data_IF_536093205168
#
_entry.id   IF_536093205168
#
_cell.length_a   1.000
_cell.length_b   1.000
_cell.length_c   1.000
_cell.angle_alpha   90.00
_cell.angle_beta   90.00
_cell.angle_gamma   90.00
#
_symmetry.space_group_name_H-M   'P 1'
#
loop_
_entity.id
_entity.type
_entity.pdbx_description
1 polymer ?
#
# COMPACT_ATOMS: atom_id res chain seq x y z
N UNK A 1 -29.83 0.29 9.21
CA UNK A 1 -29.52 -1.02 9.79
C UNK A 1 -27.66 -0.98 10.35
N UNK A 2 -27.88 -1.33 11.59
CA UNK A 2 -26.97 -1.14 12.45
C UNK A 2 -25.60 -2.00 12.10
N UNK A 3 -24.70 -1.96 11.90
CA UNK A 3 -23.18 -2.75 11.46
C UNK A 3 -22.90 -3.53 12.88
N UNK A 4 -22.97 -4.39 13.27
CA UNK A 4 -22.51 -4.91 14.80
C UNK A 4 -21.40 -3.96 15.09
N UNK A 5 -21.19 -3.52 15.90
CA UNK A 5 -19.77 -3.47 17.20
C UNK A 5 -19.08 -4.53 16.68
N UNK A 6 -18.90 -5.43 17.25
CA UNK A 6 -18.01 -6.10 17.11
C UNK A 6 -17.58 -6.45 15.96
N UNK A 7 -18.18 -6.21 14.66
CA UNK A 7 -17.49 -6.64 13.10
C UNK A 7 -16.72 -5.06 12.99
N UNK A 8 -17.05 -3.73 13.88
CA UNK A 8 -15.83 -2.98 13.66
C UNK A 8 -14.45 -3.09 14.35
N UNK A 9 -14.96 -3.98 15.56
CA UNK A 9 -13.84 -3.99 16.64
C UNK A 9 -12.77 -5.04 15.87
N UNK A 10 -13.29 -6.08 15.09
CA UNK A 10 -12.48 -7.20 14.53
C UNK A 10 -11.71 -6.29 13.55
N UNK A 11 -12.35 -5.64 12.67
CA UNK A 11 -12.09 -4.76 11.79
C UNK A 11 -10.72 -4.00 11.81
N UNK A 12 -11.03 -3.17 12.71
CA UNK A 12 -10.28 -2.45 14.00
C UNK A 12 -8.62 -3.08 13.87
N UNK A 13 -8.94 -3.96 14.92
CA UNK A 13 -7.60 -4.65 15.35
C UNK A 13 -7.45 -5.04 13.75
N UNK A 14 -7.93 -6.04 12.95
CA UNK A 14 -7.23 -6.14 11.81
C UNK A 14 -6.44 -5.20 10.87
N UNK A 15 -7.32 -4.02 10.77
CA UNK A 15 -6.18 -2.47 10.26
C UNK A 15 -5.11 -2.35 11.00
N UNK A 16 -5.16 -2.07 11.97
CA UNK A 16 -3.87 -1.82 13.26
C UNK A 16 -2.81 -2.83 12.79
N UNK A 17 -3.21 -4.40 13.00
CA UNK A 17 -2.06 -5.07 13.02
C UNK A 17 -1.65 -4.93 11.17
N UNK A 18 -2.68 -4.87 10.38
CA UNK A 18 -2.36 -4.32 8.93
C UNK A 18 -1.40 -3.44 8.80
N UNK A 19 -1.39 -2.30 9.37
CA UNK A 19 -0.50 -1.27 9.13
C UNK A 19 0.72 -1.45 9.33
N UNK A 20 0.22 -1.90 11.01
CA UNK A 20 1.27 -2.34 12.10
C UNK A 20 2.62 -3.29 10.55
N UNK A 21 2.39 -4.16 10.01
CA UNK A 21 3.29 -5.22 8.85
C UNK A 21 3.22 -4.21 7.78
N UNK A 22 2.51 -3.62 7.14
CA UNK A 22 2.92 -2.57 6.21
C UNK A 22 4.22 -1.97 6.39
N UNK A 23 3.98 -1.46 7.54
CA UNK A 23 5.69 -0.51 7.79
C UNK A 23 6.34 -1.76 7.90
N UNK A 24 6.20 -2.84 9.17
CA UNK A 24 7.57 -3.98 9.41
C UNK A 24 7.71 -4.53 7.87
N UNK A 25 6.76 -4.53 6.86
CA UNK A 25 7.29 -5.35 5.49
C UNK A 25 7.86 -4.35 5.14
N UNK A 26 7.57 -3.50 4.59
CA UNK A 26 8.37 -2.13 4.66
C UNK A 26 9.99 -1.91 5.05
N UNK A 27 9.92 -2.14 6.41
CA UNK A 27 11.61 -2.12 7.49
C UNK A 27 12.22 -3.59 6.88
N UNK A 28 11.53 -4.74 6.42
CA UNK A 28 12.17 -5.79 5.80
C UNK A 28 12.74 -6.12 4.45
N UNK A 29 12.07 -4.63 3.89
CA UNK A 29 12.21 -4.92 2.41
C UNK A 29 13.74 -3.88 2.46
N UNK A 30 13.68 -2.52 3.37
CA UNK A 30 14.76 -2.09 3.70
C UNK A 30 16.10 -2.73 3.59
N UNK A 31 16.37 -3.49 5.00
CA UNK A 31 17.34 -4.43 5.12
C UNK A 31 17.29 -5.59 4.24
N UNK A 32 17.10 -5.71 3.00
CA UNK A 32 17.78 -7.05 1.84
C UNK A 32 18.77 -6.87 2.10
N UNK A 33 19.77 -7.46 1.57
CA UNK A 33 21.27 -7.05 0.63
C UNK A 33 20.96 -6.92 -0.83
N UNK A 34 19.59 -7.28 -1.26
CA UNK A 34 19.45 -6.66 -2.78
C UNK A 34 19.50 -4.75 -2.26
N UNK A 35 19.73 -4.09 -1.36
CA UNK A 35 19.80 -2.66 -1.26
C UNK A 35 21.47 -2.62 -1.53
N UNK A 36 22.10 -3.25 -1.54
CA UNK A 36 23.60 -2.73 -1.41
C UNK A 36 24.01 -2.44 -3.02
N UNK A 37 22.90 -2.40 -4.30
CA UNK A 37 23.47 -1.74 -5.82
C UNK A 37 23.12 -0.27 -5.94
N UNK A 38 24.72 0.56 -5.05
CA UNK A 38 24.32 1.69 -4.71
C UNK A 38 24.43 2.63 -6.26
N UNK A 39 25.00 2.37 -7.23
CA UNK A 39 25.27 3.22 -8.50
C UNK A 39 24.22 2.95 -9.50
N UNK A 40 23.11 3.11 -9.42
CA UNK A 40 21.88 3.23 -10.42
C UNK A 40 20.25 3.55 -9.61
N UNK A 41 20.47 4.28 -9.12
CA UNK A 41 19.02 4.84 -8.45
C UNK A 41 19.04 5.98 -9.66
N UNK A 42 18.54 5.48 -10.73
CA UNK A 42 17.60 6.50 -11.63
C UNK A 42 16.90 7.17 -10.48
N UNK A 43 16.22 8.23 -10.77
CA UNK A 43 15.26 9.41 -9.83
C UNK A 43 14.07 8.40 -10.97
N UNK A 44 13.56 7.13 -9.85
CA UNK A 44 12.07 6.81 -9.87
C UNK A 44 11.33 7.92 -9.83
N UNK A 45 10.21 7.83 -10.39
CA UNK A 45 8.83 9.03 -9.78
C UNK A 45 8.87 8.43 -8.22
N UNK A 46 9.00 7.55 -7.67
CA UNK A 46 9.28 7.49 -6.35
C UNK A 46 9.96 7.73 -5.58
N UNK A 47 10.93 8.38 -5.81
CA UNK A 47 12.28 9.00 -5.32
C UNK A 47 11.40 10.31 -4.59
N UNK A 48 11.06 10.62 -3.70
CA UNK A 48 11.09 11.88 -2.43
C UNK A 48 12.09 12.15 -2.56
N UNK A 49 12.47 13.81 -2.14
CA UNK A 49 13.56 14.47 -2.53
C UNK A 49 14.18 14.54 -1.00
N UNK A 50 13.08 14.70 -0.38
CA UNK A 50 13.60 14.60 1.55
C UNK A 50 12.89 13.22 2.37
N UNK A 51 13.46 12.90 3.36
CA UNK A 51 12.59 11.60 3.86
C UNK A 51 11.02 12.42 4.36
N UNK A 52 10.18 11.89 4.18
CA UNK A 52 8.92 11.91 4.67
C UNK A 52 9.04 12.46 6.18
N UNK A 53 7.98 13.54 6.57
CA UNK A 53 8.37 13.70 8.34
C UNK A 53 7.21 12.61 9.20
N UNK A 54 6.47 12.57 8.19
CA UNK A 54 5.84 11.05 8.85
C UNK A 54 6.00 10.36 8.45
N UNK A 55 6.13 8.86 10.00
CA UNK A 55 6.41 8.14 9.92
C UNK A 55 5.01 7.41 8.67
N UNK A 56 5.62 6.00 7.98
CA UNK A 56 5.18 5.21 6.65
C UNK A 56 3.80 4.81 8.05
N UNK A 57 3.65 4.40 8.66
CA UNK A 57 2.46 3.78 10.09
C UNK A 57 1.81 4.58 9.82
N UNK A 58 1.92 6.12 10.50
CA UNK A 58 0.89 6.77 10.59
C UNK A 58 0.45 7.43 9.08
N UNK A 59 1.29 8.00 8.14
CA UNK A 59 0.77 8.01 7.04
C UNK A 59 -0.46 7.08 6.07
N UNK A 60 -0.37 5.87 6.13
CA UNK A 60 -0.87 5.32 5.81
C UNK A 60 -2.59 5.10 6.88
N UNK A 61 -2.43 4.98 7.95
CA UNK A 61 -3.46 5.40 8.75
C UNK A 61 -3.98 5.85 8.37
N UNK A 62 -3.71 7.26 7.91
CA UNK A 62 -4.17 8.52 7.32
C UNK A 62 -5.08 8.02 6.21
N UNK A 63 -4.65 7.67 5.26
CA UNK A 63 -5.00 7.23 4.16
C UNK A 63 -6.29 6.09 4.39
N UNK A 64 -5.85 5.22 5.21
CA UNK A 64 -7.09 4.41 5.29
C UNK A 64 -8.45 5.03 5.97
N UNK A 65 -8.17 6.13 7.35
CA UNK A 65 -8.79 6.34 7.62
C UNK A 65 -9.79 7.09 6.82
N UNK A 66 -9.50 7.73 5.84
CA UNK A 66 -9.74 9.06 4.82
C UNK A 66 -10.28 8.25 3.25
N UNK A 67 -10.04 7.30 3.18
CA UNK A 67 -11.14 6.01 2.44
C UNK A 67 -12.24 5.94 3.23
N UNK A 68 -12.22 5.00 4.46
CA UNK A 68 -13.49 5.29 5.12
C UNK A 68 -14.37 5.89 4.87
N UNK A 69 -13.61 7.36 5.36
CA UNK A 69 -15.04 8.64 5.52
C UNK A 69 -15.31 9.27 3.94
N UNK A 70 -15.03 8.56 3.36
CA UNK A 70 -15.50 8.69 1.78
C UNK A 70 -16.45 7.65 1.01
N UNK A 71 -15.80 6.46 1.64
CA UNK A 71 -16.71 5.37 0.96
C UNK A 71 -17.61 4.83 1.82
N UNK A 72 -18.29 5.70 2.60
CA UNK A 72 -19.88 5.33 3.66
C UNK A 72 -20.81 4.38 3.22
N UNK A 73 -21.09 4.24 2.06
CA UNK A 73 -22.57 3.99 1.37
C UNK A 73 -21.93 2.28 0.85
N UNK A 74 -21.03 1.83 1.28
CA UNK A 74 -20.82 0.18 0.45
C UNK A 74 -20.62 -0.79 1.49
N UNK A 75 -21.89 -2.33 1.76
CA UNK A 75 -21.75 -2.91 2.20
C UNK A 75 -20.74 -3.96 2.22
N UNK A 76 -19.36 -3.29 1.53
CA UNK A 76 -17.56 -4.12 1.78
C UNK A 76 -17.07 -3.19 2.12
N UNK A 77 -16.29 -4.32 2.86
CA UNK A 77 -14.23 -3.51 3.67
C UNK A 77 -13.73 -3.29 2.09
N UNK A 78 -13.71 -2.30 1.77
CA UNK A 78 -13.35 -2.15 0.25
C UNK A 78 -11.68 -1.47 0.62
N UNK A 79 -12.01 -0.59 1.89
CA UNK A 79 -10.39 0.07 2.92
C UNK A 79 -9.65 -1.22 2.97
N UNK A 80 -10.03 -2.67 3.40
CA UNK A 80 -9.18 -3.51 3.90
C UNK A 80 -8.57 -4.30 2.67
N UNK A 81 -9.55 -4.83 1.61
CA UNK A 81 -9.05 -5.21 0.56
C UNK A 81 -8.23 -4.25 -0.11
N UNK A 82 -8.77 -2.99 -0.49
CA UNK A 82 -7.75 -2.22 -1.18
C UNK A 82 -6.07 -2.12 -0.59
N UNK A 83 -6.50 -2.07 0.95
CA UNK A 83 -4.65 -2.84 1.77
C UNK A 83 -3.77 -4.18 1.41
N UNK A 84 -4.76 -4.80 1.13
CA UNK A 84 -4.55 -6.28 0.75
C UNK A 84 -3.98 -6.19 -0.21
N UNK A 85 -4.64 -5.73 -1.43
CA UNK A 85 -4.09 -6.06 -3.03
C UNK A 85 -3.18 -4.74 -3.31
N UNK A 86 -2.92 -3.80 -2.46
CA UNK A 86 -0.78 -3.19 -2.47
C UNK A 86 -0.42 -3.62 -2.01
N UNK A 87 -0.79 -4.57 -0.50
CA UNK A 87 0.15 -5.48 -0.24
C UNK A 87 1.01 -6.28 -1.04
N UNK A 88 0.13 -6.92 -1.69
CA UNK A 88 0.47 -8.22 -2.75
C UNK A 88 1.02 -7.50 -3.95
N UNK A 89 0.74 -6.18 -4.27
CA UNK A 89 1.29 -5.65 -5.54
C UNK A 89 3.07 -5.63 -4.76
N UNK A 90 3.10 -5.11 -3.89
CA UNK A 90 4.59 -4.45 -3.67
C UNK A 90 5.03 -5.02 -2.93
N UNK A 91 4.51 -6.80 -2.72
CA UNK A 91 5.63 -8.30 -2.62
C UNK A 91 5.89 -8.54 -3.61
N UNK A 92 5.04 -8.41 -4.81
CA UNK A 92 5.21 -8.37 -6.32
C UNK A 92 6.57 -7.52 -7.15
N UNK A 93 6.41 -6.64 -6.61
CA UNK A 93 7.35 -5.28 -6.79
C UNK A 93 8.97 -5.49 -6.95
N UNK A 94 8.49 -6.40 -5.19
CA UNK A 94 9.63 -6.34 -4.57
C UNK A 94 10.87 -7.25 -5.36
N UNK A 95 10.41 -8.99 -5.71
CA UNK A 95 10.82 -9.43 -6.56
C UNK A 95 10.89 -9.06 -7.90
N UNK A 96 10.28 -8.07 -8.57
CA UNK A 96 10.53 -7.20 -9.63
C UNK A 96 11.74 -6.92 -9.89
N UNK A 97 11.63 -5.69 -9.19
CA UNK A 97 12.63 -4.52 -9.18
C UNK A 97 12.79 -3.97 -7.59
N UNK A 98 13.71 -4.83 -6.79
CA UNK A 98 14.27 -4.77 -5.57
C UNK A 98 14.60 -3.48 -5.33
N UNK A 99 15.66 -2.91 -6.45
CA UNK A 99 15.99 -1.57 -6.31
C UNK A 99 15.35 -0.34 -6.33
N UNK A 100 14.22 -0.66 -6.24
CA UNK A 100 13.16 0.76 -6.21
C UNK A 100 12.25 1.28 -4.88
N UNK A 101 13.07 -0.17 -3.55
CA UNK A 101 12.39 -0.07 -2.12
C UNK A 101 13.77 0.55 -1.40
N UNK A 102 13.40 1.90 -1.36
CA UNK A 102 14.51 2.73 -0.41
C UNK A 102 13.45 3.82 0.42
N UNK A 103 14.14 3.81 2.27
CA UNK A 103 13.63 4.58 2.68
C UNK A 103 12.60 6.08 2.06
N UNK A 104 12.98 6.56 1.05
CA UNK A 104 12.72 7.70 0.79
C UNK A 104 11.49 7.49 -0.30
N UNK A 105 10.96 6.41 -0.69
CA UNK A 105 10.13 5.86 -1.70
C UNK A 105 9.24 5.26 -1.31
N UNK A 106 9.42 4.30 0.44
CA UNK A 106 8.28 3.37 0.55
C UNK A 106 6.79 4.51 0.60
N UNK A 107 6.65 5.30 1.08
CA UNK A 107 5.74 6.48 1.21
C UNK A 107 4.93 6.49 -0.48
N UNK A 108 6.01 7.04 -1.37
CA UNK A 108 4.85 7.19 -2.80
C UNK A 108 4.96 5.50 -3.37
N UNK A 109 5.64 4.55 -3.21
CA UNK A 109 5.23 3.21 -3.72
C UNK A 109 3.57 2.97 -2.93
N UNK A 110 3.94 3.04 -1.93
CA UNK A 110 2.66 2.73 -1.01
C UNK A 110 1.10 3.69 -1.29
N UNK A 111 1.60 4.98 -1.39
CA UNK A 111 0.68 5.78 -2.38
C UNK A 111 0.09 5.53 -3.86
N UNK A 112 1.14 4.98 -4.53
CA UNK A 112 0.55 4.34 -5.97
C UNK A 112 0.38 3.00 -6.00
N UNK A 113 1.02 2.18 -5.04
CA UNK A 113 0.36 0.51 -4.88
C UNK A 113 -1.37 0.43 -4.38
N UNK A 114 -1.76 1.35 -3.43
CA UNK A 114 -2.92 1.67 -2.95
C UNK A 114 -3.58 2.13 -3.68
N UNK A 115 -3.79 3.10 -4.48
CA UNK A 115 -3.91 4.07 -5.60
C UNK A 115 -4.55 2.88 -6.44
N UNK A 116 -3.69 2.36 -7.14
CA UNK A 116 -3.89 0.78 -8.07
C UNK A 116 -4.89 0.03 -7.16
N UNK A 117 -4.67 -0.55 -6.08
CA UNK A 117 -5.76 -1.44 -5.30
C UNK A 117 -6.44 -0.63 -5.56
N UNK A 118 -7.13 0.52 -5.15
CA UNK A 118 -8.65 1.29 -5.26
C UNK A 118 -8.79 0.90 -6.48
N UNK A 119 -8.76 1.64 -7.53
CA UNK A 119 -8.65 1.20 -9.13
C UNK A 119 -9.39 0.24 -9.47
N UNK A 120 -8.38 -0.97 -9.18
CA UNK A 120 -8.68 -2.17 -9.50
C UNK A 120 -10.15 -2.71 -8.53
N UNK A 121 -10.20 -2.49 -7.43
CA UNK A 121 -11.74 -2.86 -6.53
C UNK A 121 -12.82 -2.08 -6.52
N UNK A 122 -12.52 -0.43 -7.08
CA UNK A 122 -14.03 0.34 -6.77
C UNK A 122 -14.53 0.54 -8.39
N UNK A 123 -15.69 -0.29 -8.44
CA UNK A 123 -16.64 0.71 -9.08
C UNK A 123 -16.81 1.63 -9.64
N UNK A 124 -16.48 2.36 -8.81
CA UNK A 124 -16.49 4.23 -9.03
C UNK A 124 -15.24 4.34 -8.70
N UNK A 125 -14.49 5.08 -9.36
CA UNK A 125 -12.67 5.50 -9.22
C UNK A 125 -12.95 6.56 -8.91
N UNK A 126 -11.83 7.63 -7.75
CA UNK A 126 -12.00 9.20 -7.49
C UNK A 126 -10.64 8.75 -8.79
N UNK A 127 -11.22 10.21 -8.49
CA UNK A 127 -10.51 11.07 -10.09
C UNK A 127 -8.58 11.10 -9.37
N UNK A 128 -7.93 11.34 -10.35
CA UNK A 128 -6.21 11.57 -10.02
C UNK A 128 -6.06 12.13 -9.07
N UNK A 129 -6.86 13.59 -8.98
CA UNK A 129 -6.39 14.97 -8.27
C UNK A 129 -6.76 15.03 -7.16
N UNK A 130 -7.79 13.91 -6.97
CA UNK A 130 -8.46 13.73 -6.22
C UNK A 130 -7.62 12.78 -5.06
N UNK A 131 -7.24 11.27 -5.49
CA UNK A 131 -6.62 10.59 -4.86
C UNK A 131 -4.60 10.80 -4.73
N UNK A 132 -4.26 11.97 -5.80
CA UNK A 132 -3.05 12.77 -5.30
C UNK A 132 -2.94 13.60 -3.56
N UNK A 133 -4.54 14.25 -3.61
CA UNK A 133 -4.55 15.12 -2.58
C UNK A 133 -4.29 14.20 -1.24
N UNK A 134 -5.12 13.01 -1.55
CA UNK A 134 -5.56 12.04 -0.27
C UNK A 134 -3.82 11.33 0.22
N UNK A 135 -2.88 10.70 -0.87
CA UNK A 135 -1.51 10.47 -1.04
C UNK A 135 -0.66 11.71 -0.85
N UNK A 136 -0.94 12.80 -0.30
CA UNK A 136 0.42 13.73 -0.35
C UNK A 136 0.76 14.12 -1.75
N UNK A 137 0.57 13.71 -2.81
CA UNK A 137 0.91 14.09 -3.73
C UNK A 137 0.77 15.50 -4.04
N UNK A 138 2.09 15.99 -5.33
CA UNK A 138 1.82 16.83 -5.41
C UNK A 138 0.43 17.67 -6.58
N UNK A 139 0.38 16.30 -7.27
CA UNK A 139 -0.57 16.69 -8.42
C UNK A 139 -0.49 15.48 -8.81
N UNK A 140 -2.62 15.25 -9.78
CA UNK A 140 -2.91 13.76 -10.04
C UNK A 140 -1.73 13.37 -10.85
N UNK A 141 -1.04 14.24 -12.11
CA UNK A 141 -0.23 14.00 -13.14
C UNK A 141 1.12 12.87 -12.76
N UNK A 142 1.44 13.65 -11.63
CA UNK A 142 2.65 12.75 -10.73
C UNK A 142 2.12 11.63 -10.39
N UNK A 143 1.21 11.18 -9.75
CA UNK A 143 0.64 9.82 -9.23
C UNK A 143 0.44 8.93 -10.44
N UNK A 144 -0.26 9.28 -11.84
CA UNK A 144 -0.37 8.58 -12.51
C UNK A 144 0.83 8.30 -13.33
N UNK A 145 2.26 8.75 -13.57
CA UNK A 145 3.37 8.38 -13.80
C UNK A 145 3.73 7.73 -12.80
N UNK A 146 3.87 7.70 -11.86
CA UNK A 146 4.54 6.92 -10.72
C UNK A 146 3.37 5.42 -11.25
N UNK A 147 2.36 5.58 -11.26
CA UNK A 147 1.19 3.91 -11.78
C UNK A 147 1.83 3.21 -12.84
N UNK A 148 1.84 4.41 -14.19
CA UNK A 148 2.77 3.68 -15.08
C UNK A 148 3.82 3.20 -14.95
N UNK A 149 4.61 3.70 -14.45
CA UNK A 149 6.21 3.40 -14.23
C UNK A 149 5.61 2.26 -13.26
N UNK A 150 5.28 1.90 -12.41
CA UNK A 150 4.92 0.76 -11.45
C UNK A 150 3.84 -0.24 -11.71
N UNK A 151 3.13 -0.01 -13.13
CA UNK A 151 2.37 -1.38 -13.60
C UNK A 151 3.44 -2.03 -15.16
N UNK A 152 4.44 -0.95 -15.27
CA UNK A 152 5.74 -1.41 -16.40
C UNK A 152 6.33 -2.18 -15.12
N UNK A 153 6.93 -1.97 -14.47
CA UNK A 153 8.08 -2.56 -13.35
C UNK A 153 7.11 -4.07 -13.02
N UNK A 154 5.93 -3.93 -13.01
CA UNK A 154 5.39 -5.53 -13.23
C UNK A 154 4.77 -6.15 -13.87
N UNK A 155 5.26 -5.69 -15.60
CA UNK A 155 4.93 -6.19 -16.74
C UNK A 155 3.05 -6.28 -16.77
N UNK A 156 3.23 -5.44 -16.19
CA UNK A 156 1.21 -5.33 -16.30
C UNK A 156 0.60 -6.36 -15.59
N UNK A 157 1.41 -7.80 -14.67
CA UNK A 157 0.92 -8.52 -14.12
C UNK A 157 0.25 -7.89 -12.67
N UNK A 158 -0.65 -7.51 -12.76
CA UNK A 158 -1.21 -7.01 -11.20
C UNK A 158 -2.81 -7.67 -11.09
N UNK A 159 -3.11 -8.61 -11.90
CA UNK A 159 -4.29 -9.26 -11.49
C UNK A 159 -3.64 -10.18 -9.94
N UNK A 160 -4.46 -9.76 -8.94
CA UNK A 160 -4.41 -10.92 -7.42
C UNK A 160 -5.55 -11.68 -7.35
N UNK A 161 -4.81 -12.70 -7.62
CA UNK A 161 -6.12 -14.16 -7.51
C UNK A 161 -6.40 -14.15 -6.24
N UNK A 162 -7.65 -14.56 -5.66
CA UNK A 162 -8.09 -15.30 -4.54
C UNK A 162 -7.29 -15.94 -3.72
N UNK A 163 -6.10 -16.50 -3.98
CA UNK A 163 -5.19 -17.64 -3.95
C UNK A 163 -4.47 -16.56 -3.17
N UNK A 164 -3.48 -15.82 -4.00
CA UNK A 164 -2.77 -14.77 -3.72
C UNK A 164 -3.05 -13.65 -2.56
N UNK A 165 -4.83 -13.09 -2.41
CA UNK A 165 -5.12 -12.55 -1.64
C UNK A 165 -5.04 -13.23 -0.27
N UNK A 166 -5.78 -14.22 -0.36
CA UNK A 166 -5.51 -15.24 0.77
C UNK A 166 -4.13 -15.27 1.52
N UNK A 167 -3.50 -15.68 1.02
CA UNK A 167 -1.79 -16.10 1.64
C UNK A 167 -1.65 -14.76 1.69
N UNK A 168 -2.21 -13.42 1.07
CA UNK A 168 -2.05 -12.27 1.90
C UNK A 168 -2.05 -11.98 3.09
N UNK A 169 -2.92 -12.24 3.39
CA UNK A 169 -3.96 -11.95 4.82
C UNK A 169 -3.46 -12.27 5.94
N UNK A 170 -3.01 -14.48 5.24
CA UNK A 170 -2.25 -14.98 6.31
C UNK A 170 -0.86 -14.76 6.69
N UNK A 171 -0.40 -13.75 5.61
CA UNK A 171 1.24 -13.48 5.75
C UNK A 171 1.15 -12.03 6.76
N UNK A 172 -0.08 -11.46 6.46
CA UNK A 172 -0.49 -10.03 7.34
C UNK A 172 -0.66 -10.53 9.46
N UNK A 173 -1.73 -11.13 8.90
CA UNK A 173 -2.00 -12.26 10.02
C UNK A 173 -0.81 -12.48 10.87
N UNK A 174 -0.02 -13.08 10.51
CA UNK A 174 1.12 -14.10 11.15
C UNK A 174 2.35 -12.79 11.46
N UNK A 175 2.64 -12.12 10.86
CA UNK A 175 3.04 -10.68 11.00
C UNK A 175 3.00 -9.90 12.58
N UNK A 176 1.68 -9.99 12.92
CA UNK A 176 1.16 -9.19 14.05
C UNK A 176 1.45 -9.77 15.17
N UNK A 177 1.42 -11.30 14.99
CA UNK A 177 1.76 -11.81 15.96
C UNK A 177 3.40 -12.70 16.04
N UNK A 178 4.20 -11.71 16.22
CA UNK A 178 5.63 -12.70 16.28
C UNK A 178 5.52 -13.42 17.57
N UNK A 179 5.79 -14.73 17.21
CA UNK A 179 5.62 -15.95 18.43
C UNK A 179 6.77 -15.74 19.25
N UNK A 180 6.11 -15.25 20.54
CA UNK A 180 7.26 -15.11 21.52
C UNK A 180 7.93 -16.16 21.46
N UNK A 181 9.44 -15.76 21.56
CA UNK A 181 10.54 -17.10 21.56
C UNK A 181 11.44 -16.54 22.89
#
# INVERSE_FOLDING_TARGET
MLVPAQLTAGCAVMTENMLNQAATISWQLETSPAAAIRHRLRRTPFMSATMPSVPLREYLQHLYQQLITRDHDRAAPLPCSVLVTATALLQRLQKAAPEVFHPLSLHRLWATAFTLGYVWLADVTIRWPTMAALTGLSSGLELERAAAVFLKLLDWRCFVSQETYQQTCLSIAQSAFPRAR
#
